data_IF_616971802962
#
_entry.id   IF_616971802962
#
_cell.length_a   1.000
_cell.length_b   1.000
_cell.length_c   1.000
_cell.angle_alpha   90.00
_cell.angle_beta   90.00
_cell.angle_gamma   90.00
#
_symmetry.space_group_name_H-M   'P 1'
#
loop_
_entity.id
_entity.type
_entity.pdbx_description
1 polymer ?
#
# COMPACT_ATOMS: atom_id res chain seq x y z
N UNK A 1 -13.47 -10.64 16.30
CA UNK A 1 -12.57 -10.70 15.52
C UNK A 1 -13.07 -10.42 14.10
N UNK A 2 -13.12 -9.67 13.36
CA UNK A 2 -13.34 -9.11 11.79
C UNK A 2 -12.66 -8.80 10.77
N UNK A 3 -12.46 -9.30 10.07
CA UNK A 3 -11.19 -9.40 8.83
C UNK A 3 -11.97 -8.67 8.14
N UNK A 4 -11.69 -7.56 7.98
CA UNK A 4 -12.10 -6.74 6.29
C UNK A 4 -11.38 -7.49 5.06
N UNK A 5 -11.95 -8.41 4.56
CA UNK A 5 -10.96 -8.95 3.26
C UNK A 5 -11.90 -8.01 1.92
N UNK A 6 -10.88 -7.99 0.66
CA UNK A 6 -10.97 -7.45 -0.45
C UNK A 6 -10.59 -8.83 -1.12
N UNK A 7 -11.55 -8.94 -2.24
CA UNK A 7 -12.23 -10.00 -3.36
C UNK A 7 -11.14 -9.43 -4.51
N UNK A 8 -10.85 -10.50 -5.48
CA UNK A 8 -10.58 -10.53 -6.83
C UNK A 8 -11.22 -10.27 -7.72
N UNK A 9 -11.03 -9.54 -8.56
CA UNK A 9 -12.14 -8.94 -9.12
C UNK A 9 -12.65 -10.07 -10.54
N UNK A 10 -11.54 -11.26 -10.65
CA UNK A 10 -11.60 -11.98 -11.09
C UNK A 10 -13.20 -13.25 -11.02
N UNK A 11 -13.60 -12.79 -9.96
CA UNK A 11 -14.49 -13.52 -9.21
C UNK A 11 -15.75 -12.96 -10.40
N UNK A 12 -15.77 -12.32 -10.82
CA UNK A 12 -17.04 -11.51 -11.37
C UNK A 12 -17.69 -12.30 -12.77
N UNK A 13 -16.34 -12.72 -13.44
CA UNK A 13 -16.59 -13.28 -14.52
C UNK A 13 -17.20 -14.59 -15.03
N UNK A 14 -18.45 -14.83 -15.28
CA UNK A 14 -18.26 -16.75 -15.00
C UNK A 14 -18.07 -17.65 -16.31
N UNK A 15 -17.33 -16.39 -17.44
CA UNK A 15 -16.58 -17.71 -18.57
C UNK A 15 -14.87 -17.71 -18.58
N UNK A 16 -14.42 -17.40 -17.08
CA UNK A 16 -13.15 -17.51 -16.72
C UNK A 16 -13.24 -19.09 -16.34
N UNK A 17 -14.33 -19.54 -15.63
CA UNK A 17 -14.59 -20.75 -15.69
C UNK A 17 -14.90 -22.17 -16.45
N UNK A 18 -14.76 -22.14 -17.50
CA UNK A 18 -14.16 -23.11 -18.75
C UNK A 18 -13.10 -22.78 -19.24
N UNK A 19 -12.59 -24.22 -18.70
CA UNK A 19 -10.92 -24.20 -19.20
C UNK A 19 -9.34 -23.70 -18.79
N UNK A 20 -9.37 -24.17 -17.53
CA UNK A 20 -8.10 -24.30 -16.53
C UNK A 20 -8.02 -25.01 -15.92
N UNK A 21 -7.86 -26.01 -15.57
CA UNK A 21 -7.94 -27.06 -14.14
C UNK A 21 -6.66 -26.77 -13.35
N UNK A 22 -6.05 -25.26 -13.42
CA UNK A 22 -4.77 -25.31 -12.86
C UNK A 22 -4.27 -23.71 -12.40
N UNK A 23 -5.40 -22.88 -11.97
CA UNK A 23 -5.15 -21.48 -12.20
C UNK A 23 -6.15 -20.36 -11.11
N UNK A 24 -6.86 -21.34 -10.48
CA UNK A 24 -7.53 -20.80 -9.54
C UNK A 24 -7.29 -21.10 -8.00
N UNK A 25 -6.25 -20.06 -8.14
CA UNK A 25 -5.20 -19.54 -6.45
C UNK A 25 -6.28 -18.28 -6.07
N UNK A 26 -7.69 -18.20 -5.71
CA UNK A 26 -8.09 -17.67 -4.96
C UNK A 26 -7.49 -16.84 -3.27
N UNK A 27 -6.85 -15.55 -3.51
CA UNK A 27 -6.51 -15.24 -2.54
C UNK A 27 -7.11 -14.05 -1.88
N UNK A 28 -7.70 -14.29 -0.45
CA UNK A 28 -8.62 -13.15 -0.14
C UNK A 28 -7.74 -12.39 1.19
N UNK A 29 -7.18 -10.93 0.95
CA UNK A 29 -6.41 -10.09 0.94
C UNK A 29 -6.87 -8.93 2.32
N UNK A 30 -6.47 -9.37 3.65
CA UNK A 30 -6.89 -8.36 4.43
C UNK A 30 -6.84 -6.60 3.97
N UNK A 31 -7.66 -5.96 4.96
CA UNK A 31 -6.75 -4.55 4.74
C UNK A 31 -5.42 -4.49 5.08
N UNK A 32 -4.28 -3.51 4.88
CA UNK A 32 -3.10 -3.40 5.42
C UNK A 32 -3.15 -3.18 6.82
N UNK A 33 -2.52 -3.45 7.29
CA UNK A 33 -2.09 -2.88 8.89
C UNK A 33 -0.91 -1.59 8.72
N UNK A 34 -1.94 -0.43 9.36
CA UNK A 34 -1.58 0.94 9.27
C UNK A 34 -1.21 1.25 10.07
N UNK A 35 -0.65 2.05 10.66
CA UNK A 35 -0.04 3.03 12.21
C UNK A 35 0.14 4.37 11.70
N UNK A 36 -0.84 5.41 12.11
CA UNK A 36 -0.38 6.69 11.92
C UNK A 36 0.34 7.49 12.99
N UNK A 37 1.38 8.45 13.01
CA UNK A 37 1.93 8.46 14.21
C UNK A 37 1.84 9.94 14.19
N UNK A 38 1.82 11.07 14.94
CA UNK A 38 2.21 12.30 15.04
C UNK A 38 3.59 12.70 15.21
N UNK A 39 4.71 13.26 14.30
CA UNK A 39 6.01 13.63 14.85
C UNK A 39 6.04 14.68 16.13
N UNK A 40 6.85 14.22 17.10
CA UNK A 40 6.83 15.36 18.16
C UNK A 40 7.92 16.22 18.26
N UNK A 41 8.73 15.62 17.83
CA UNK A 41 10.04 16.96 17.79
C UNK A 41 10.83 16.98 15.95
N UNK A 42 11.59 17.92 16.06
CA UNK A 42 12.34 18.39 14.86
C UNK A 42 11.62 19.02 14.22
N UNK A 43 12.18 18.97 13.06
CA UNK A 43 11.28 20.18 11.56
C UNK A 43 10.42 20.09 11.60
N UNK A 44 9.73 18.84 11.54
CA UNK A 44 8.90 18.16 11.09
C UNK A 44 7.53 18.56 12.11
N UNK A 45 7.95 18.44 13.17
CA UNK A 45 6.96 18.57 14.52
C UNK A 45 5.28 18.85 14.37
N UNK A 46 4.49 18.33 14.48
CA UNK A 46 3.11 18.27 14.24
C UNK A 46 2.57 17.33 13.15
N UNK A 47 3.82 17.06 12.16
CA UNK A 47 3.31 16.15 10.92
C UNK A 47 2.78 15.38 11.12
N UNK A 48 1.86 14.59 10.09
CA UNK A 48 1.94 12.71 10.49
C UNK A 48 2.57 12.20 9.59
N UNK A 49 2.86 11.02 9.94
CA UNK A 49 3.93 10.18 9.51
C UNK A 49 2.76 8.61 9.59
N UNK A 50 2.88 7.57 8.36
CA UNK A 50 2.25 6.80 8.44
C UNK A 50 3.04 5.57 8.04
N UNK A 51 3.18 4.22 8.63
CA UNK A 51 4.04 3.43 8.86
C UNK A 51 2.97 1.87 8.08
N UNK A 52 3.24 1.42 7.29
CA UNK A 52 2.33 -0.02 6.77
C UNK A 52 3.78 -0.85 7.01
N UNK A 53 2.52 -1.77 8.42
CA UNK A 53 3.41 -3.20 9.07
C UNK A 53 3.02 -4.02 8.15
N UNK A 54 2.11 -4.15 7.34
CA UNK A 54 2.19 -5.33 6.45
C UNK A 54 0.43 -5.68 5.79
N UNK A 55 0.08 -6.60 6.13
CA UNK A 55 -1.24 -7.19 5.55
C UNK A 55 -1.08 -8.65 5.99
N UNK A 56 -2.45 -9.36 5.84
CA UNK A 56 -2.88 -10.27 6.24
C UNK A 56 -3.43 -11.60 4.84
N UNK A 57 -2.90 -12.63 4.63
CA UNK A 57 -3.84 -13.51 3.38
C UNK A 57 -4.67 -14.36 4.18
N UNK A 58 -5.37 -14.52 3.45
CA UNK A 58 -6.51 -16.14 4.13
C UNK A 58 -6.03 -17.11 2.77
N UNK A 59 -5.48 -18.55 3.25
CA UNK A 59 -5.50 -19.33 2.10
C UNK A 59 -6.33 -20.65 2.19
N UNK A 60 -7.86 -20.05 1.27
CA UNK A 60 -8.69 -20.82 0.61
C UNK A 60 -8.54 -22.17 0.51
N UNK A 61 -7.11 -22.78 0.84
CA UNK A 61 -7.05 -23.99 0.30
C UNK A 61 -6.71 -25.08 1.23
N UNK A 62 -5.98 -24.36 2.49
CA UNK A 62 -5.91 -24.64 3.81
C UNK A 62 -6.69 -24.17 5.22
N UNK A 63 -7.27 -23.21 4.53
CA UNK A 63 -8.50 -22.48 5.75
C UNK A 63 -7.60 -21.84 6.85
N UNK A 64 -6.41 -21.10 6.46
CA UNK A 64 -5.35 -20.24 7.39
C UNK A 64 -5.39 -18.85 6.71
N UNK A 65 -5.49 -18.16 7.74
CA UNK A 65 -4.46 -17.23 7.95
C UNK A 65 -2.89 -16.65 7.63
N UNK A 66 -2.91 -16.17 6.74
CA UNK A 66 -0.92 -16.30 6.89
C UNK A 66 -0.65 -14.44 6.60
N UNK A 67 0.10 -14.13 7.59
CA UNK A 67 0.70 -12.76 7.91
C UNK A 67 1.61 -12.33 6.69
N UNK A 68 1.32 -11.48 5.77
CA UNK A 68 2.44 -11.04 4.76
C UNK A 68 2.69 -9.95 5.46
N UNK A 69 4.25 -10.13 5.52
CA UNK A 69 5.45 -8.73 6.08
C UNK A 69 5.11 -7.56 5.47
N UNK A 70 6.00 -6.75 5.86
CA UNK A 70 6.21 -5.59 5.02
C UNK A 70 7.15 -5.84 3.07
N UNK A 71 7.66 -6.94 3.52
CA UNK A 71 8.40 -6.98 2.92
C UNK A 71 8.19 -8.14 1.57
N UNK A 72 6.95 -7.93 2.00
CA UNK A 72 5.53 -8.69 0.43
C UNK A 72 4.95 -7.40 -0.59
N UNK A 73 4.91 -6.57 0.17
CA UNK A 73 4.61 -5.21 -0.35
C UNK A 73 5.33 -4.53 -2.00
N UNK A 74 4.87 -4.83 -3.03
CA UNK A 74 5.56 -4.31 -4.15
C UNK A 74 5.18 -2.97 -4.41
N UNK A 75 4.30 -2.37 -4.47
CA UNK A 75 4.32 -0.84 -3.73
C UNK A 75 2.91 -0.61 -2.62
N UNK A 76 3.39 0.42 -2.43
CA UNK A 76 2.17 1.19 -1.60
C UNK A 76 1.82 2.57 -1.95
N UNK A 77 0.72 3.44 -1.71
CA UNK A 77 0.10 4.16 -2.09
C UNK A 77 -0.06 5.36 -1.11
N UNK A 78 -0.49 6.02 -0.79
CA UNK A 78 -0.59 6.79 0.33
C UNK A 78 -1.40 8.74 -0.31
N UNK A 79 -2.74 8.78 -0.36
CA UNK A 79 -3.15 9.98 -0.02
C UNK A 79 -3.87 10.48 1.20
N UNK A 80 -3.42 11.89 0.90
CA UNK A 80 -3.02 12.11 2.27
C UNK A 80 -4.47 13.31 2.58
N UNK A 81 -5.36 13.07 1.44
CA UNK A 81 -6.22 13.87 1.73
C UNK A 81 -7.50 13.17 1.21
N UNK A 82 -7.99 11.97 0.89
CA UNK A 82 -8.69 11.02 0.33
C UNK A 82 -10.41 11.24 0.48
N UNK A 83 -10.90 11.47 -0.30
CA UNK A 83 -12.27 12.40 -0.73
C UNK A 83 -13.15 11.33 -0.93
N UNK A 84 -13.02 10.22 -0.69
CA UNK A 84 -14.26 9.26 -0.44
C UNK A 84 -14.29 8.45 -1.43
N UNK A 85 -14.12 8.95 -2.56
CA UNK A 85 -14.41 8.46 -4.02
C UNK A 85 -13.25 8.12 -4.84
N UNK A 86 -12.11 8.80 -5.17
CA UNK A 86 -11.35 8.35 -6.28
C UNK A 86 -9.77 8.65 -5.21
N UNK A 87 -8.98 7.44 -5.67
CA UNK A 87 -7.73 7.48 -4.99
C UNK A 87 -6.61 8.60 -5.68
N UNK A 88 -6.38 9.67 -5.38
CA UNK A 88 -5.27 10.53 -5.65
C UNK A 88 -3.93 10.63 -4.40
N UNK A 89 -3.08 9.48 -5.05
CA UNK A 89 -2.12 9.43 -4.01
C UNK A 89 -0.73 10.67 -4.41
N UNK A 90 -0.46 11.40 -2.80
CA UNK A 90 0.74 11.95 -3.39
C UNK A 90 2.20 11.15 -2.75
N UNK A 91 1.92 10.33 -2.46
CA UNK A 91 3.17 9.67 -2.03
C UNK A 91 3.33 8.01 -2.70
N UNK A 92 4.13 7.56 -3.41
CA UNK A 92 4.30 6.37 -3.91
C UNK A 92 5.31 5.09 -3.75
N UNK A 93 5.04 4.66 -3.22
CA UNK A 93 6.60 3.67 -2.43
C UNK A 93 6.59 2.24 -3.31
N UNK A 94 7.61 1.71 -3.32
CA UNK A 94 7.99 0.48 -3.95
C UNK A 94 9.24 -0.17 -2.96
N UNK A 95 8.67 -1.28 -1.91
CA UNK A 95 9.84 -1.63 -0.62
C UNK A 95 10.35 -2.41 -1.21
N UNK A 96 9.84 -3.42 -2.33
CA UNK A 96 10.41 -4.62 -3.15
C UNK A 96 11.33 -4.18 -3.98
N UNK A 97 11.75 -2.99 -4.70
CA UNK A 97 12.34 -2.16 -5.79
C UNK A 97 14.01 -2.71 -4.81
N UNK A 98 14.90 -3.59 -5.87
CA UNK A 98 15.91 -3.23 -5.67
C UNK A 98 16.70 -2.13 -6.23
N UNK A 99 17.85 -2.03 -6.00
CA UNK A 99 18.87 -0.15 -6.25
C UNK A 99 18.69 0.01 -7.43
N UNK A 100 18.83 -0.73 -8.56
CA UNK A 100 18.30 -0.14 -10.29
C UNK A 100 16.94 -0.46 -10.60
N UNK A 101 15.76 -0.89 -9.43
CA UNK A 101 14.36 -0.64 -10.05
C UNK A 101 13.67 0.22 -9.21
N UNK A 102 12.28 0.13 -9.38
CA UNK A 102 11.05 1.00 -9.00
C UNK A 102 11.74 3.05 -9.66
N UNK A 103 12.08 3.55 -8.86
CA UNK A 103 12.19 4.85 -9.14
C UNK A 103 13.40 5.06 -9.94
N UNK A 104 14.42 4.08 -9.20
CA UNK A 104 15.83 4.89 -9.73
C UNK A 104 16.13 4.46 -11.12
N UNK A 105 15.11 3.60 -12.02
CA UNK A 105 14.77 3.42 -13.25
C UNK A 105 14.01 4.73 -14.05
N UNK A 106 13.43 5.52 -13.02
CA UNK A 106 12.39 6.47 -13.83
C UNK A 106 14.05 7.84 -13.70
N UNK A 107 14.39 7.79 -12.56
CA UNK A 107 15.46 8.50 -12.31
C UNK A 107 16.71 8.99 -13.09
N UNK A 108 17.15 7.71 -13.35
CA UNK A 108 18.05 7.15 -14.65
C UNK A 108 17.53 7.91 -15.96
N UNK A 109 16.24 8.03 -16.45
CA UNK A 109 15.61 8.33 -17.39
C UNK A 109 15.54 9.82 -17.33
N UNK A 110 14.91 10.06 -16.37
CA UNK A 110 15.00 11.57 -16.32
C UNK A 110 16.18 12.92 -16.00
N UNK A 111 17.30 11.88 -15.31
CA UNK A 111 18.96 12.59 -15.45
C UNK A 111 19.26 14.12 -15.30
N UNK A 112 18.57 14.59 -14.95
CA UNK A 112 18.31 16.45 -14.63
C UNK A 112 17.50 16.78 -13.29
N UNK A 113 16.11 16.04 -12.79
CA UNK A 113 15.21 17.02 -11.79
C UNK A 113 14.83 16.20 -10.87
N UNK A 114 16.21 14.80 -10.47
CA UNK A 114 15.22 14.23 -9.59
C UNK A 114 16.58 14.15 -8.68
N UNK A 115 16.73 14.16 -7.48
CA UNK A 115 17.39 13.80 -5.99
C UNK A 115 17.55 12.31 -5.60
N UNK A 116 19.08 11.71 -6.11
CA UNK A 116 19.17 10.42 -5.29
C UNK A 116 18.54 10.09 -4.40
N UNK A 117 19.13 11.09 -3.65
CA UNK A 117 19.03 10.56 -2.24
C UNK A 117 17.99 10.64 -1.36
N UNK A 118 17.43 11.19 -2.07
CA UNK A 118 15.79 11.44 -1.68
C UNK A 118 14.54 10.74 -2.55
N UNK A 119 15.19 9.95 -3.82
CA UNK A 119 14.47 8.72 -3.77
C UNK A 119 14.06 7.78 -2.79
N UNK A 120 15.33 7.38 -1.72
CA UNK A 120 16.02 6.40 -0.97
C UNK A 120 15.00 6.47 0.04
N UNK A 121 14.10 7.34 0.66
CA UNK A 121 13.21 7.23 1.24
C UNK A 121 11.71 6.96 0.62
N UNK A 122 11.73 6.81 -0.53
CA UNK A 122 10.60 6.08 -1.29
C UNK A 122 10.55 4.69 -1.41
N UNK A 123 11.82 3.82 -0.77
CA UNK A 123 11.88 2.72 -0.57
C UNK A 123 11.79 1.89 0.62
N UNK A 124 11.23 2.68 1.46
CA UNK A 124 10.42 2.37 2.72
C UNK A 124 8.82 2.02 3.00
N UNK A 125 8.47 1.36 4.12
CA UNK A 125 7.10 1.52 4.89
C UNK A 125 6.90 2.60 5.42
N UNK A 126 7.69 3.78 5.63
CA UNK A 126 7.06 4.43 6.27
C UNK A 126 7.18 6.11 5.56
N UNK A 127 6.28 6.91 5.29
CA UNK A 127 5.92 7.71 4.61
C UNK A 127 6.75 9.01 4.68
N UNK A 128 6.80 9.71 3.94
CA UNK A 128 7.40 11.21 4.20
C UNK A 128 6.23 11.98 5.32
N UNK A 129 6.88 12.77 6.04
CA UNK A 129 5.75 13.33 6.92
C UNK A 129 4.74 14.12 6.06
N UNK A 130 3.85 14.62 6.48
CA UNK A 130 2.61 15.29 5.87
C UNK A 130 1.41 16.22 6.99
N UNK A 131 1.11 16.68 6.20
CA UNK A 131 -0.19 17.60 6.76
C UNK A 131 -1.26 17.13 6.58
N UNK A 132 -2.32 16.39 7.09
CA UNK A 132 -4.05 16.25 6.55
C UNK A 132 -4.42 17.52 5.49
N UNK A 133 -4.74 16.95 4.74
CA UNK A 133 -6.03 17.95 3.74
C UNK A 133 -7.22 17.92 4.81
N UNK A 134 -8.04 18.97 3.80
CA UNK A 134 -9.37 19.00 4.13
C UNK A 134 -10.27 18.04 4.60
N UNK A 135 -10.24 16.90 3.79
CA UNK A 135 -10.88 16.09 4.39
C UNK A 135 -10.97 15.45 5.88
N UNK A 136 -9.64 15.47 6.07
CA UNK A 136 -9.20 14.60 7.45
C UNK A 136 -8.92 13.10 7.41
N UNK A 137 -8.75 12.87 6.08
CA UNK A 137 -9.51 11.24 5.78
C UNK A 137 -8.00 10.60 5.14
N UNK A 138 -7.38 9.60 4.78
CA UNK A 138 -6.27 9.41 4.52
C UNK A 138 -6.86 7.71 3.82
N UNK A 139 -5.90 7.60 2.87
CA UNK A 139 -6.31 6.58 2.29
C UNK A 139 -5.07 5.55 2.15
N UNK A 140 -4.59 4.33 2.37
CA UNK A 140 -3.20 3.54 1.89
C UNK A 140 -3.87 2.71 1.04
N UNK A 141 -3.12 2.24 0.00
CA UNK A 141 -3.87 1.23 -0.74
C UNK A 141 -2.09 0.49 -1.14
N UNK A 142 -2.67 -0.94 -0.97
CA UNK A 142 -1.15 -1.59 -1.00
C UNK A 142 -1.45 -2.57 -2.53
N UNK A 143 -0.23 -3.45 -2.98
CA UNK A 143 -0.35 -4.17 -4.05
C UNK A 143 0.58 -5.28 -3.57
N UNK A 144 0.37 -5.98 -3.70
CA UNK A 144 1.42 -7.45 -2.85
C UNK A 144 2.13 -7.72 -4.24
N UNK A 145 2.95 -9.19 -4.40
CA UNK A 145 4.03 -9.12 -5.02
C UNK A 145 3.27 -10.09 -6.17
N UNK A 146 2.06 -10.40 -5.88
CA UNK A 146 0.94 -10.96 -7.16
C UNK A 146 0.50 -10.12 -7.64
N UNK A 147 0.23 -8.66 -7.28
CA UNK A 147 -0.88 -8.18 -8.11
C UNK A 147 -1.71 -7.64 -7.34
N UNK A 148 -2.14 -8.08 -6.47
CA UNK A 148 -3.34 -8.21 -5.77
C UNK A 148 -3.42 -7.03 -4.46
N UNK A 149 -4.51 -6.22 -4.88
CA UNK A 149 -4.89 -4.86 -4.06
C UNK A 149 -5.21 -5.01 -2.99
N UNK A 150 -5.32 -4.17 -1.97
CA UNK A 150 -5.89 -3.93 -0.70
C UNK A 150 -5.69 -2.27 -0.31
N UNK A 151 -7.20 -2.27 0.12
CA UNK A 151 -7.42 -0.73 0.48
C UNK A 151 -7.44 -0.49 2.22
N UNK A 152 -6.94 0.54 3.00
CA UNK A 152 -7.43 0.82 4.04
C UNK A 152 -7.50 2.37 3.93
N UNK A 153 -8.80 3.00 4.18
CA UNK A 153 -8.83 4.26 4.87
C UNK A 153 -9.20 4.88 6.38
N UNK A 154 -8.71 5.69 6.52
CA UNK A 154 -7.91 6.43 8.39
C UNK A 154 -8.38 8.07 8.73
N UNK A 155 -9.62 8.31 9.28
CA UNK A 155 -9.59 9.23 9.80
C UNK A 155 -8.62 10.14 10.50
N UNK A 156 -8.01 11.12 10.58
CA UNK A 156 -6.81 11.64 11.32
C UNK A 156 -7.80 12.09 12.41
N UNK A 157 -7.54 11.71 13.51
CA UNK A 157 -7.82 12.62 15.08
C UNK A 157 -8.60 10.93 15.65
N UNK A 158 -9.16 10.06 15.14
CA UNK A 158 -9.80 8.93 15.14
C UNK A 158 -8.97 7.67 15.98
N UNK A 159 -7.04 8.25 15.03
CA UNK A 159 -6.54 6.75 15.46
C UNK A 159 -5.33 7.03 16.55
#
# INVERSE_FOLDING_TARGET
>A
MLLKVQMNADLLTEDLKKKRSSNESFWLMGQPDVVVETIKDGDDQGKYQVRVLGFDYYDVRKGEVISGGPAKIAMWMLDTDYDSRSLFPSQVFFPMAGEKEGWSRLARNLRAEIDEELIEAYRGTVSLPFEPGPNQQIAVKIIDDRGIESLRILRIGDV
#
